data_IF_361735325277
#
_entry.id   IF_361735325277
#
_cell.length_a   1.000
_cell.length_b   1.000
_cell.length_c   1.000
_cell.angle_alpha   90.00
_cell.angle_beta   90.00
_cell.angle_gamma   90.00
#
_symmetry.space_group_name_H-M   'P 1'
#
loop_
_entity.id
_entity.type
_entity.pdbx_description
1 polymer ?
#
# COMPACT_ATOMS: atom_id res chain seq x y z
N UNK A 1 8.73 19.69 20.55
CA UNK A 1 7.57 18.87 21.38
C UNK A 1 6.27 18.85 20.33
N UNK A 2 6.10 17.89 19.83
CA UNK A 2 4.66 17.92 18.83
C UNK A 2 5.27 17.08 17.83
N UNK A 3 4.99 15.74 17.55
CA UNK A 3 4.71 14.70 16.45
C UNK A 3 3.82 15.13 15.81
N UNK A 4 3.43 15.65 14.82
CA UNK A 4 2.04 15.97 14.34
C UNK A 4 1.70 14.23 13.78
N UNK A 5 0.79 14.16 14.06
CA UNK A 5 0.36 12.73 13.87
C UNK A 5 -0.23 12.91 12.18
N UNK A 6 0.07 12.12 11.42
CA UNK A 6 0.19 11.80 10.50
C UNK A 6 -1.76 11.80 10.22
N UNK A 7 -1.98 12.85 9.23
CA UNK A 7 -3.43 12.95 8.96
C UNK A 7 -4.12 11.85 8.34
N UNK A 8 -5.36 11.04 8.57
CA UNK A 8 -5.91 9.61 7.99
C UNK A 8 -6.30 9.77 6.78
N UNK A 9 -6.60 10.77 6.15
CA UNK A 9 -7.07 10.93 5.02
C UNK A 9 -5.34 10.96 4.20
N UNK A 10 -4.53 11.59 4.59
CA UNK A 10 -3.04 11.23 3.76
C UNK A 10 -2.10 9.63 4.02
N UNK A 11 -2.48 9.38 5.02
CA UNK A 11 -2.38 8.12 5.84
C UNK A 11 -3.16 7.23 4.53
N UNK A 12 -4.20 7.34 4.43
CA UNK A 12 -4.58 6.08 3.65
C UNK A 12 -4.91 6.39 2.10
N UNK A 13 -4.39 7.96 1.50
CA UNK A 13 -3.98 8.25 0.58
C UNK A 13 -2.92 7.08 0.16
N UNK A 14 -1.67 7.24 0.94
CA UNK A 14 -0.60 6.47 0.62
C UNK A 14 -0.86 5.39 0.66
N UNK A 15 -1.61 4.65 1.42
CA UNK A 15 -1.32 3.27 1.58
C UNK A 15 -2.41 2.53 0.52
N UNK A 16 -3.03 3.16 -0.14
CA UNK A 16 -3.88 2.99 -1.38
C UNK A 16 -3.49 3.08 -2.55
N UNK A 17 -2.17 3.97 -2.77
CA UNK A 17 -0.94 4.14 -3.25
C UNK A 17 -0.09 2.57 -3.90
N UNK A 18 0.42 1.95 -2.41
CA UNK A 18 1.22 0.86 -1.95
C UNK A 18 -0.12 -0.46 -2.17
N UNK A 19 -0.88 -0.28 -2.29
CA UNK A 19 -1.99 -1.31 -2.15
C UNK A 19 -2.24 -1.76 -3.69
N UNK A 20 -1.99 -0.44 -4.84
CA UNK A 20 -2.22 -0.67 -5.79
C UNK A 20 -1.26 -1.35 -6.71
N UNK A 21 0.05 -0.69 -6.16
CA UNK A 21 1.22 -1.40 -6.73
C UNK A 21 1.35 -3.23 -6.05
N UNK A 22 0.79 -3.52 -4.96
CA UNK A 22 0.75 -4.54 -4.36
C UNK A 22 0.32 -5.46 -5.10
N UNK A 23 -0.90 -5.09 -5.47
CA UNK A 23 -2.15 -5.97 -6.22
C UNK A 23 -1.24 -6.09 -7.87
N UNK A 24 -0.75 -5.20 -8.34
CA UNK A 24 0.27 -5.26 -9.47
C UNK A 24 1.29 -6.36 -9.29
N UNK A 25 2.10 -6.28 -8.69
CA UNK A 25 2.98 -7.14 -8.16
C UNK A 25 2.68 -8.58 -7.92
N UNK A 26 1.17 -9.01 -7.21
CA UNK A 26 1.32 -10.42 -7.01
C UNK A 26 0.69 -11.15 -8.53
N UNK A 27 0.19 -9.99 -9.84
CA UNK A 27 -0.52 -10.36 -11.22
C UNK A 27 0.82 -11.06 -11.26
N UNK A 28 1.98 -10.50 -11.18
CA UNK A 28 3.41 -10.58 -12.10
C UNK A 28 4.20 -11.95 -11.18
N UNK A 29 3.71 -12.03 -9.76
CA UNK A 29 4.39 -12.96 -8.63
C UNK A 29 3.01 -13.79 -8.14
N UNK A 30 2.43 -15.02 -8.50
CA UNK A 30 1.35 -15.63 -7.84
C UNK A 30 1.49 -16.15 -6.92
N UNK A 31 3.25 -16.60 -6.56
CA UNK A 31 3.98 -17.63 -5.64
C UNK A 31 3.11 -16.85 -4.02
N UNK A 32 3.77 -15.27 -4.42
CA UNK A 32 3.37 -14.38 -2.95
C UNK A 32 2.49 -14.35 -2.75
N UNK A 33 0.97 -14.47 -3.49
CA UNK A 33 0.25 -14.27 -3.31
C UNK A 33 -0.78 -15.69 -2.26
N UNK A 34 -0.24 -16.69 -3.12
CA UNK A 34 -0.45 -17.92 -2.39
C UNK A 34 -0.11 -18.38 -0.59
N UNK A 35 0.86 -17.62 -0.50
CA UNK A 35 1.44 -17.25 0.85
C UNK A 35 0.42 -16.41 1.97
N UNK A 36 -0.56 -15.84 1.36
CA UNK A 36 -1.41 -14.98 2.37
C UNK A 36 -2.36 -15.61 2.77
N UNK A 37 -2.90 -15.85 3.61
CA UNK A 37 -4.45 -16.14 4.15
C UNK A 37 -4.96 -15.79 4.07
N UNK A 38 -6.04 -16.80 3.72
CA UNK A 38 -7.78 -16.21 3.28
C UNK A 38 -8.24 -15.33 4.46
N UNK A 39 -8.90 -14.34 4.66
CA UNK A 39 -9.53 -13.13 5.25
C UNK A 39 -8.50 -12.67 6.02
N UNK A 40 -7.32 -12.34 5.43
CA UNK A 40 -6.05 -12.06 6.55
C UNK A 40 -6.61 -10.15 5.75
N UNK A 41 -6.17 -9.48 6.67
CA UNK A 41 -5.86 -7.92 6.42
C UNK A 41 -4.39 -7.62 6.44
N UNK A 42 -4.29 -7.00 5.32
CA UNK A 42 -2.75 -6.57 4.69
C UNK A 42 -2.56 -5.26 5.25
N UNK A 43 -1.08 -4.79 6.01
CA UNK A 43 -0.50 -3.79 6.59
C UNK A 43 0.97 -3.35 6.08
N UNK A 44 1.04 -2.56 5.77
CA UNK A 44 2.29 -1.94 4.68
C UNK A 44 3.34 -1.41 5.70
N UNK A 45 4.26 -1.83 6.00
CA UNK A 45 5.53 -1.41 6.41
C UNK A 45 6.88 -0.82 5.40
N UNK A 46 6.69 0.51 4.80
CA UNK A 46 7.43 1.25 4.06
C UNK A 46 8.68 1.44 5.05
N UNK A 47 9.77 1.04 4.24
CA UNK A 47 11.34 1.46 5.04
C UNK A 47 11.87 3.18 4.55
N UNK A 48 11.25 3.82 3.36
CA UNK A 48 11.40 5.18 3.03
C UNK A 48 10.59 5.68 3.44
N UNK A 49 9.29 5.61 4.07
CA UNK A 49 8.76 6.73 4.60
C UNK A 49 8.08 6.12 6.05
N UNK A 50 9.28 6.54 6.64
CA UNK A 50 9.13 6.51 8.49
C UNK A 50 7.58 6.93 8.69
N UNK A 51 7.18 8.16 8.48
CA UNK A 51 6.19 8.44 9.46
C UNK A 51 4.67 7.72 8.93
N UNK A 52 4.56 7.24 7.92
CA UNK A 52 3.60 6.30 7.75
C UNK A 52 3.64 4.64 7.82
N UNK A 53 4.86 4.41 8.47
CA UNK A 53 5.67 2.96 8.70
C UNK A 53 4.90 2.77 10.52
N UNK A 54 4.89 4.46 11.31
CA UNK A 54 4.76 4.52 12.22
C UNK A 54 3.04 4.13 12.66
N UNK A 55 2.42 5.70 11.80
CA UNK A 55 1.14 5.29 11.83
C UNK A 55 0.79 3.82 11.46
N UNK A 56 1.01 3.15 10.58
CA UNK A 56 0.60 1.66 10.28
C UNK A 56 0.85 0.82 11.44
N UNK A 57 1.88 1.45 12.33
CA UNK A 57 2.73 0.38 13.08
C UNK A 57 1.10 0.48 14.01
N UNK A 58 0.86 1.35 15.04
CA UNK A 58 -0.50 1.64 15.49
C UNK A 58 -1.80 0.82 15.07
N UNK A 59 -1.79 1.18 13.65
CA UNK A 59 -3.02 0.07 13.39
C UNK A 59 -3.24 -1.05 13.41
N UNK A 60 -1.40 -1.78 12.90
CA UNK A 60 -1.30 -3.39 13.17
C UNK A 60 -1.47 -3.95 14.90
N UNK A 61 -1.27 -2.54 15.45
CA UNK A 61 -1.36 -3.06 17.29
C UNK A 61 -2.61 -2.89 17.57
N UNK A 62 -3.53 -1.95 17.37
CA UNK A 62 -5.03 -2.10 17.18
C UNK A 62 -5.56 -3.21 16.63
N UNK A 63 -5.30 -3.63 15.46
CA UNK A 63 -5.71 -5.20 14.99
C UNK A 63 -5.43 -5.95 15.78
N UNK A 64 -4.35 -6.67 16.22
CA UNK A 64 -3.59 -7.26 17.18
C UNK A 64 -4.54 -7.25 18.29
N UNK A 65 -4.96 -6.33 19.14
CA UNK A 65 -6.22 -6.53 20.12
C UNK A 65 -7.02 -6.40 20.05
N UNK A 66 -8.21 -6.44 18.80
CA UNK A 66 -8.66 -7.32 18.57
C UNK A 66 -8.92 -8.39 17.76
N UNK A 67 -7.95 -8.96 17.88
CA UNK A 67 -8.07 -10.41 17.34
C UNK A 67 -7.90 -10.61 15.87
N UNK A 68 -7.67 -9.55 14.91
CA UNK A 68 -8.00 -9.60 13.37
C UNK A 68 -6.67 -10.32 13.12
N UNK A 69 -6.19 -11.08 12.07
CA UNK A 69 -5.84 -11.70 11.52
C UNK A 69 -5.17 -11.27 10.20
N UNK A 70 -3.68 -10.74 10.51
CA UNK A 70 -3.06 -9.76 9.62
C UNK A 70 -1.69 -9.90 9.11
N UNK A 71 -1.51 -9.84 7.89
CA UNK A 71 -0.24 -10.07 7.68
C UNK A 71 0.31 -8.89 6.83
N UNK A 72 1.48 -8.44 7.66
CA UNK A 72 2.61 -7.52 7.29
C UNK A 72 3.25 -7.66 5.73
N UNK A 73 3.41 -6.64 5.01
CA UNK A 73 4.08 -6.20 3.83
C UNK A 73 5.00 -5.27 4.34
N UNK A 74 6.66 -5.80 4.18
CA UNK A 74 7.37 -5.28 4.51
C UNK A 74 8.24 -4.55 2.65
N UNK A 75 8.35 -3.50 3.09
CA UNK A 75 8.55 -2.75 1.52
C UNK A 75 9.55 -1.46 1.68
N UNK A 76 10.77 -1.84 0.52
CA UNK A 76 12.03 -0.91 0.85
C UNK A 76 11.38 0.20 0.80
N UNK A 77 10.41 0.82 -0.55
CA UNK A 77 9.89 1.53 -1.29
C UNK A 77 9.50 1.13 -2.54
N UNK A 78 9.15 2.48 -3.16
CA UNK A 78 8.13 1.97 -4.77
C UNK A 78 9.47 2.59 -5.81
N UNK A 79 9.63 1.55 -6.71
CA UNK A 79 10.47 1.75 -8.00
C UNK A 79 9.99 3.13 -8.41
N UNK A 80 10.43 3.76 -9.01
CA UNK A 80 10.00 5.05 -9.72
C UNK A 80 8.89 4.53 -11.12
N UNK A 81 7.67 5.27 -11.10
CA UNK A 81 6.82 4.97 -12.11
C UNK A 81 6.91 5.57 -13.69
N UNK A 82 7.25 4.13 -13.79
CA UNK A 82 6.87 4.37 -15.40
C UNK A 82 5.49 4.09 -16.20
N UNK A 83 5.63 4.61 -16.94
CA UNK A 83 4.36 4.68 -18.18
C UNK A 83 4.16 3.28 -18.68
N UNK A 84 3.30 2.66 -18.59
CA UNK A 84 3.37 1.31 -19.52
C UNK A 84 2.21 1.61 -20.98
N UNK A 85 1.87 2.65 -21.37
CA UNK A 85 1.29 3.66 -22.39
C UNK A 85 2.43 2.73 -23.70
N UNK A 86 1.80 2.05 -24.79
CA UNK A 86 2.39 1.94 -26.21
C UNK A 86 1.83 3.02 -27.17
N UNK A 87 2.09 3.62 -27.90
CA UNK A 87 1.73 4.38 -28.70
C UNK A 87 -0.10 5.36 -28.50
N UNK A 88 -0.02 6.17 -27.26
CA UNK A 88 -0.91 6.31 -26.82
C UNK A 88 -1.31 7.80 -27.78
N UNK A 89 -3.09 7.85 -28.25
CA UNK A 89 -3.29 8.80 -28.98
C UNK A 89 -4.28 9.51 -28.27
N UNK A 90 -4.08 10.93 -28.12
CA UNK A 90 -5.42 11.61 -27.94
C UNK A 90 -6.32 12.39 -28.93
N UNK A 91 -7.75 11.96 -28.83
CA UNK A 91 -8.62 12.52 -29.63
C UNK A 91 -9.58 13.55 -28.36
N UNK A 92 -9.98 14.70 -29.41
CA UNK A 92 -10.64 15.54 -28.79
C UNK A 92 -12.11 15.41 -29.33
N UNK A 93 -12.66 15.37 -28.49
CA UNK A 93 -14.54 14.98 -29.05
C UNK A 93 -15.14 16.21 -28.73
N UNK A 94 -15.94 17.25 -29.10
CA UNK A 94 -16.56 18.51 -28.77
C UNK A 94 -17.98 17.59 -28.95
N UNK A 95 -18.48 18.27 -28.24
CA UNK A 95 -20.33 18.19 -28.67
C UNK A 95 -21.38 18.52 -29.28
#
# INVERSE_FOLDING_TARGET
>A
GGQTEMNAEVQGYRNMILYAEFEQYLLEHPELDKQIPDGTSVVFMPEDDPELCQANRALLNQAKREGRKVVIIRVKGLAPARSRLIEPRAELVAA
#
